data_IF_064649407368
#
_entry.id   IF_064649407368
#
_cell.length_a   1.000
_cell.length_b   1.000
_cell.length_c   1.000
_cell.angle_alpha   90.00
_cell.angle_beta   90.00
_cell.angle_gamma   90.00
#
_symmetry.space_group_name_H-M   'P 1'
#
loop_
_entity.id
_entity.type
_entity.pdbx_description
1 polymer ?
#
# COMPACT_ATOMS: atom_id res chain seq x y z
N UNK A 1 50.66 25.24 10.18
CA UNK A 1 49.67 24.11 11.11
C UNK A 1 50.55 22.80 11.42
N UNK A 2 50.17 22.51 12.97
CA UNK A 2 51.01 21.41 13.36
C UNK A 2 50.81 19.79 12.96
N UNK A 3 52.47 19.47 12.27
CA UNK A 3 52.43 18.45 11.15
C UNK A 3 51.52 16.60 11.73
N UNK A 4 50.73 16.82 13.12
CA UNK A 4 50.26 15.90 13.54
C UNK A 4 48.90 16.42 13.44
N UNK A 5 48.04 17.66 13.07
CA UNK A 5 46.71 17.55 12.71
C UNK A 5 46.16 17.02 11.22
N UNK A 6 47.22 16.66 10.38
CA UNK A 6 46.80 16.39 9.19
C UNK A 6 46.28 14.75 8.94
N UNK A 7 47.18 13.73 10.24
CA UNK A 7 46.90 12.34 10.47
C UNK A 7 45.44 12.06 10.86
N UNK A 8 45.31 13.30 11.81
CA UNK A 8 43.77 13.15 12.61
C UNK A 8 42.74 13.68 11.72
N UNK A 9 42.65 14.80 10.84
CA UNK A 9 42.22 15.34 9.50
C UNK A 9 41.60 14.06 9.27
N UNK A 10 42.59 13.58 8.53
CA UNK A 10 42.53 12.32 7.45
C UNK A 10 41.63 11.28 7.99
N UNK A 11 42.15 10.77 9.58
CA UNK A 11 41.08 9.75 10.15
C UNK A 11 39.74 10.12 10.40
N UNK A 12 39.25 11.74 10.44
CA UNK A 12 38.18 12.34 10.50
C UNK A 12 37.26 11.88 9.53
N UNK A 13 37.89 12.41 8.30
CA UNK A 13 37.40 12.22 6.78
C UNK A 13 37.12 10.94 7.09
N UNK A 14 37.90 9.81 6.89
CA UNK A 14 37.80 8.45 6.68
C UNK A 14 36.66 7.49 7.84
N UNK A 15 36.50 8.39 8.93
CA UNK A 15 34.83 8.12 10.06
C UNK A 15 33.99 8.11 9.61
N UNK A 16 34.05 9.46 8.68
CA UNK A 16 32.51 10.07 8.28
C UNK A 16 32.02 9.93 6.92
N UNK A 17 33.42 9.15 6.23
CA UNK A 17 32.94 8.77 5.23
C UNK A 17 32.69 7.31 5.71
N UNK A 18 33.06 6.31 6.35
CA UNK A 18 32.51 5.03 6.61
C UNK A 18 31.05 5.35 7.58
N UNK A 19 30.82 6.26 7.85
CA UNK A 19 29.69 6.81 8.48
C UNK A 19 28.30 7.07 7.62
N UNK A 20 28.71 7.74 6.87
CA UNK A 20 28.32 8.10 5.64
C UNK A 20 27.77 7.30 4.74
N UNK A 21 28.73 5.92 4.53
CA UNK A 21 28.62 4.59 3.71
C UNK A 21 27.30 3.87 4.20
N UNK A 22 27.74 3.85 5.94
CA UNK A 22 26.95 2.78 6.73
C UNK A 22 25.44 3.24 6.38
N UNK A 23 25.28 4.65 6.41
CA UNK A 23 24.00 5.63 6.48
C UNK A 23 23.13 5.46 4.77
N UNK A 24 24.13 5.33 4.08
CA UNK A 24 23.72 5.03 2.56
C UNK A 24 23.51 3.17 2.07
N UNK A 25 23.83 2.77 3.24
CA UNK A 25 23.56 0.92 2.73
C UNK A 25 21.93 0.72 3.41
N UNK A 26 21.70 1.45 4.27
CA UNK A 26 19.87 1.71 4.44
C UNK A 26 19.26 2.20 3.78
N UNK A 27 19.77 2.69 2.55
CA UNK A 27 18.71 3.68 2.12
C UNK A 27 18.57 2.97 0.64
N UNK A 28 19.03 1.97 0.32
CA UNK A 28 18.62 0.97 -0.88
C UNK A 28 17.23 0.58 -0.29
N UNK A 29 15.87 0.77 -0.51
CA UNK A 29 14.69 0.14 -0.22
C UNK A 29 14.48 -0.93 -1.19
N UNK A 30 14.49 -2.01 -0.70
CA UNK A 30 14.50 -3.57 -1.38
C UNK A 30 13.20 -3.08 -1.97
N UNK A 31 12.99 -4.08 -3.27
CA UNK A 31 11.76 -3.60 -4.21
C UNK A 31 11.01 -4.60 -4.44
N UNK A 32 9.90 -4.88 -4.14
CA UNK A 32 8.86 -6.34 -4.08
C UNK A 32 9.39 -6.27 -5.61
N UNK A 33 9.84 -7.67 -5.86
CA UNK A 33 9.75 -8.67 -7.18
C UNK A 33 8.89 -9.96 -7.00
N UNK A 34 8.23 -9.88 -8.35
CA UNK A 34 7.38 -11.26 -8.08
C UNK A 34 8.26 -12.28 -8.98
N UNK A 35 8.39 -13.60 -7.98
CA UNK A 35 8.66 -14.95 -8.27
C UNK A 35 7.33 -16.02 -8.44
N UNK A 36 7.96 -17.13 -9.14
CA UNK A 36 6.70 -18.44 -9.29
C UNK A 36 6.65 -18.49 -7.87
N UNK A 37 5.77 -19.08 -7.58
CA UNK A 37 4.77 -19.00 -5.91
C UNK A 37 5.57 -20.28 -5.45
N UNK A 38 6.08 -20.71 -4.36
CA UNK A 38 6.19 -21.51 -3.37
C UNK A 38 5.32 -22.51 -3.39
N UNK A 39 5.25 -23.76 -3.14
CA UNK A 39 4.04 -24.91 -3.04
C UNK A 39 3.79 -25.05 -1.78
N UNK A 40 4.86 -24.92 -0.57
CA UNK A 40 4.95 -25.36 0.46
C UNK A 40 5.07 -23.91 1.94
N UNK A 41 5.43 -23.02 1.39
CA UNK A 41 5.45 -21.51 1.46
C UNK A 41 4.15 -21.30 1.83
N UNK A 42 3.75 -20.97 2.68
CA UNK A 42 2.32 -20.32 3.15
C UNK A 42 1.79 -19.40 4.13
N UNK A 43 1.23 -18.31 4.23
CA UNK A 43 1.05 -17.29 5.14
C UNK A 43 0.14 -18.20 6.06
N UNK A 44 0.77 -18.19 7.28
CA UNK A 44 -0.38 -18.54 8.36
C UNK A 44 -1.52 -17.82 9.30
N UNK A 45 -0.40 -16.21 8.87
CA UNK A 45 -1.46 -15.09 9.88
C UNK A 45 -0.69 -13.95 8.87
N UNK A 46 -2.17 -13.05 8.79
CA UNK A 46 -1.80 -11.95 7.90
C UNK A 46 -2.83 -11.04 8.58
N UNK A 47 -2.79 -10.03 9.26
CA UNK A 47 -3.59 -9.44 9.69
C UNK A 47 -3.32 -7.87 9.43
N UNK A 48 -4.04 -6.73 8.68
CA UNK A 48 -4.14 -5.20 9.26
C UNK A 48 -5.44 -4.75 9.99
N UNK A 49 -5.06 -3.85 11.11
CA UNK A 49 -5.44 -3.48 11.87
C UNK A 49 -5.90 -1.76 11.90
N UNK A 50 -7.04 -1.10 12.05
CA UNK A 50 -7.29 0.67 12.59
C UNK A 50 -7.88 0.83 13.90
N UNK A 51 -7.23 1.27 14.27
CA UNK A 51 -8.42 1.84 15.47
C UNK A 51 -8.04 3.29 15.89
N UNK A 52 -9.08 3.96 16.37
CA UNK A 52 -9.11 5.15 17.04
C UNK A 52 -8.35 5.19 18.17
N UNK A 53 -7.55 5.86 18.78
CA UNK A 53 -6.68 6.25 19.74
C UNK A 53 -7.24 7.49 20.50
N UNK A 54 -7.90 8.70 19.79
CA UNK A 54 -8.55 9.31 20.47
C UNK A 54 -7.89 10.58 20.33
N UNK A 55 -7.98 12.02 20.89
CA UNK A 55 -7.77 13.62 20.69
C UNK A 55 -6.93 14.25 21.41
N UNK A 56 -5.82 14.75 21.68
CA UNK A 56 -5.16 15.71 22.31
C UNK A 56 -5.71 16.83 21.95
N UNK A 57 -6.18 17.05 20.69
CA UNK A 57 -6.66 19.03 20.24
C UNK A 57 -7.94 18.55 19.84
N UNK A 58 -8.72 20.14 19.49
CA UNK A 58 -9.78 20.21 19.19
C UNK A 58 -10.27 19.82 17.91
N UNK A 59 -11.10 18.52 17.57
CA UNK A 59 -11.16 18.64 16.05
C UNK A 59 -9.73 18.17 15.18
N UNK A 60 -9.32 17.72 16.11
CA UNK A 60 -7.92 16.40 15.60
C UNK A 60 -8.10 15.32 16.42
N UNK A 61 -8.22 13.96 15.76
CA UNK A 61 -7.75 12.23 16.23
C UNK A 61 -6.32 12.06 16.01
N UNK A 62 -5.80 10.71 16.15
CA UNK A 62 -4.90 9.80 16.49
C UNK A 62 -5.70 8.42 15.62
N UNK A 63 -5.07 8.07 14.73
CA UNK A 63 -5.75 6.60 14.08
C UNK A 63 -4.09 5.48 14.31
N UNK A 64 -4.24 4.94 15.12
CA UNK A 64 -3.65 3.75 15.43
C UNK A 64 -3.76 2.89 13.73
N UNK A 65 -2.58 2.63 13.26
CA UNK A 65 -1.91 1.65 12.18
C UNK A 65 -1.40 0.45 12.04
N UNK A 66 -1.54 -0.65 12.00
CA UNK A 66 -0.64 -1.63 11.79
C UNK A 66 -0.89 -2.90 10.93
N UNK A 67 0.42 -3.52 10.52
CA UNK A 67 -0.59 -4.66 9.82
C UNK A 67 1.11 -5.83 10.19
N UNK A 68 0.68 -6.87 10.43
CA UNK A 68 1.18 -7.68 10.81
C UNK A 68 0.93 -9.20 10.54
N UNK A 69 2.26 -9.97 10.12
CA UNK A 69 1.85 -10.93 8.97
C UNK A 69 3.26 -12.44 9.59
N UNK A 70 2.50 -13.73 9.71
CA UNK A 70 3.52 -15.02 9.93
C UNK A 70 3.50 -15.65 8.52
N UNK A 71 4.56 -16.45 8.63
CA UNK A 71 5.25 -17.41 7.52
C UNK A 71 4.90 -18.47 7.95
N UNK A 72 4.60 -19.78 7.50
CA UNK A 72 5.04 -21.01 8.18
C UNK A 72 6.66 -21.45 7.91
N UNK A 73 7.45 -20.39 7.51
CA UNK A 73 8.71 -21.00 8.26
C UNK A 73 9.66 -19.57 7.52
N UNK A 74 10.84 -19.51 8.09
CA UNK A 74 11.96 -18.50 7.52
C UNK A 74 12.46 -18.51 6.35
N UNK A 75 12.30 -17.00 5.56
CA UNK A 75 12.70 -16.70 4.30
C UNK A 75 14.27 -16.13 4.39
N UNK A 76 14.38 -15.88 2.71
CA UNK A 76 16.01 -15.36 2.89
C UNK A 76 15.10 -13.81 3.14
N UNK A 77 13.83 -13.20 2.40
CA UNK A 77 13.49 -12.03 2.43
C UNK A 77 12.21 -12.06 2.97
N UNK A 78 11.56 -10.82 3.61
CA UNK A 78 10.17 -10.59 3.89
C UNK A 78 9.80 -9.31 3.76
N UNK A 79 9.14 -9.19 2.84
CA UNK A 79 8.53 -7.00 2.80
C UNK A 79 7.30 -7.25 3.04
N UNK A 80 6.70 -6.56 3.97
CA UNK A 80 5.76 -6.17 4.22
C UNK A 80 5.06 -4.65 3.73
N UNK A 81 3.83 -4.16 3.16
CA UNK A 81 3.67 -2.76 2.59
C UNK A 81 2.25 -2.77 3.25
N UNK A 82 2.14 -1.70 3.74
CA UNK A 82 0.48 -1.21 3.66
C UNK A 82 0.12 -0.16 3.68
N UNK A 83 -1.04 0.41 2.62
CA UNK A 83 -1.64 1.75 2.22
C UNK A 83 -2.75 1.85 3.19
N UNK A 84 -2.62 3.31 3.71
CA UNK A 84 -3.69 3.53 4.37
C UNK A 84 -4.15 4.96 3.80
N UNK A 85 -6.03 4.54 3.06
CA UNK A 85 -6.51 5.50 2.39
C UNK A 85 -7.60 5.92 3.41
N UNK A 86 -8.01 7.46 3.08
CA UNK A 86 -9.76 8.03 4.23
C UNK A 86 -10.01 8.80 2.88
N UNK A 87 -11.18 8.40 2.07
CA UNK A 87 -12.36 9.09 1.46
C UNK A 87 -12.01 8.80 0.26
N UNK A 88 -11.22 7.84 -0.45
CA UNK A 88 -11.02 7.28 -1.62
C UNK A 88 -9.32 8.20 -1.96
N UNK A 89 -8.73 8.72 -1.13
CA UNK A 89 -7.28 8.77 -1.41
C UNK A 89 -6.55 8.72 -0.19
N UNK A 90 -4.97 8.54 -0.72
CA UNK A 90 -4.20 8.04 -0.31
C UNK A 90 -3.68 8.67 0.79
N UNK A 91 -3.74 8.43 2.60
CA UNK A 91 -3.11 9.15 3.87
C UNK A 91 -2.04 8.77 3.77
N UNK A 92 -1.44 7.84 3.92
CA UNK A 92 -0.21 7.43 4.05
C UNK A 92 0.01 5.81 4.00
N UNK A 93 1.34 5.32 3.95
CA UNK A 93 2.10 4.13 3.58
C UNK A 93 2.89 3.70 4.81
N UNK A 94 2.63 2.44 4.85
CA UNK A 94 3.89 1.90 6.22
C UNK A 94 4.02 0.58 4.91
N UNK A 95 5.62 0.32 5.16
CA UNK A 95 6.59 -0.44 4.40
C UNK A 95 7.96 -1.08 5.63
N UNK A 96 8.34 -2.48 5.68
CA UNK A 96 9.20 -2.80 6.38
C UNK A 96 9.29 -4.01 5.56
N UNK A 97 10.87 -4.03 5.19
CA UNK A 97 11.81 -5.56 4.92
C UNK A 97 12.44 -6.04 5.95
N UNK A 98 12.82 -7.30 5.92
CA UNK A 98 13.62 -7.90 6.68
C UNK A 98 14.06 -9.43 5.95
N UNK A 99 15.84 -9.54 6.52
CA UNK A 99 15.91 -10.71 5.87
C UNK A 99 15.99 -11.94 7.16
N UNK A 100 15.68 -12.85 6.75
CA UNK A 100 15.81 -14.36 7.50
C UNK A 100 15.06 -14.54 8.75
N UNK A 101 13.70 -13.93 8.25
CA UNK A 101 12.27 -13.77 9.32
C UNK A 101 11.41 -14.66 8.42
N UNK A 102 10.23 -14.83 9.69
CA UNK A 102 9.11 -15.07 9.19
C UNK A 102 8.41 -14.70 9.98
N UNK A 103 8.58 -13.60 10.64
CA UNK A 103 7.60 -12.65 11.00
C UNK A 103 7.85 -11.45 11.11
N UNK A 104 6.69 -10.34 10.53
CA UNK A 104 6.65 -8.64 10.11
C UNK A 104 5.67 -8.50 11.31
N UNK A 105 6.48 -7.13 11.66
CA UNK A 105 4.86 -6.67 12.42
C UNK A 105 5.20 -4.83 12.63
N UNK A 106 4.28 -4.03 11.84
CA UNK A 106 4.69 -2.70 11.43
C UNK A 106 3.39 -1.88 12.24
N UNK A 107 3.92 -1.00 12.65
CA UNK A 107 2.81 -0.29 13.01
C UNK A 107 3.24 1.71 13.36
N UNK A 108 2.04 2.37 13.24
CA UNK A 108 2.01 3.88 12.60
C UNK A 108 1.11 4.29 12.99
N UNK A 109 1.44 5.62 14.73
CA UNK A 109 0.19 6.20 14.49
C UNK A 109 -0.11 7.80 13.23
N UNK A 110 -1.45 7.93 13.17
CA UNK A 110 -1.72 9.04 12.00
C UNK A 110 -2.71 10.04 12.66
N UNK A 111 -2.30 11.54 12.41
CA UNK A 111 -2.93 12.61 12.94
C UNK A 111 -3.81 12.65 11.94
N UNK A 112 -5.78 12.43 12.24
CA UNK A 112 -6.90 12.44 11.02
C UNK A 112 -6.84 14.46 11.85
N UNK A 113 -8.14 14.44 10.97
CA UNK A 113 -9.15 15.13 11.20
C UNK A 113 -10.56 15.15 11.00
N UNK A 114 -11.44 15.56 10.91
CA UNK A 114 -13.08 15.69 10.56
C UNK A 114 -13.57 14.32 10.49
N UNK A 115 -15.05 14.05 10.10
CA UNK A 115 -15.43 12.78 9.81
C UNK A 115 -14.84 11.75 8.45
N UNK A 116 -14.20 10.61 9.04
CA UNK A 116 -13.81 10.14 7.59
C UNK A 116 -13.70 8.31 7.53
N UNK A 117 -13.81 7.89 6.39
CA UNK A 117 -13.75 6.74 6.21
C UNK A 117 -12.58 6.41 5.81
N UNK A 118 -12.23 5.22 6.71
CA UNK A 118 -10.80 4.30 6.58
C UNK A 118 -10.91 3.30 6.01
N UNK A 119 -10.00 3.11 4.97
CA UNK A 119 -9.59 1.49 4.22
C UNK A 119 -8.15 1.49 4.76
N UNK A 120 -7.76 0.75 4.74
CA UNK A 120 -6.29 -0.06 4.68
C UNK A 120 -5.80 -1.41 4.39
N UNK A 121 -4.65 -1.46 3.69
CA UNK A 121 -5.00 -2.98 2.42
C UNK A 121 -3.15 -3.09 2.90
N UNK A 122 -3.08 -4.19 3.04
CA UNK A 122 -1.93 -4.64 3.45
C UNK A 122 -1.24 -5.45 2.48
N UNK A 123 -0.44 -5.84 1.95
CA UNK A 123 0.60 -6.60 0.84
C UNK A 123 1.83 -7.29 1.82
N UNK A 124 1.85 -8.66 1.98
CA UNK A 124 2.85 -9.52 2.43
C UNK A 124 3.46 -10.42 1.70
N UNK A 125 4.88 -10.30 1.74
CA UNK A 125 5.50 -11.11 0.46
C UNK A 125 6.55 -11.75 1.32
N UNK A 126 7.05 -12.85 0.81
CA UNK A 126 8.32 -13.94 1.37
C UNK A 126 8.95 -13.94 0.13
N UNK A 127 9.95 -13.65 -0.09
CA UNK A 127 11.41 -14.60 -1.03
C UNK A 127 12.01 -15.49 -0.69
N UNK A 128 12.12 -16.85 -1.33
CA UNK A 128 12.91 -17.83 -0.89
C UNK A 128 13.55 -17.90 -1.65
N UNK A 129 15.01 -18.18 -1.45
CA UNK A 129 16.40 -18.56 -2.26
C UNK A 129 16.34 -20.24 -1.53
N UNK A 130 16.45 -20.89 -3.33
CA UNK A 130 16.88 -22.83 -2.85
C UNK A 130 18.23 -22.90 -3.71
N UNK A 131 19.03 -22.69 -3.92
CA UNK A 131 20.42 -22.52 -4.55
C UNK A 131 20.09 -21.22 -5.56
N UNK A 132 20.18 -21.67 -6.75
CA UNK A 132 20.02 -20.63 -7.92
C UNK A 132 18.14 -20.22 -8.22
N UNK A 133 17.25 -21.37 -7.17
CA UNK A 133 16.19 -20.60 -7.94
C UNK A 133 15.60 -19.90 -6.49
N UNK A 134 14.59 -19.16 -7.15
CA UNK A 134 14.29 -18.03 -6.49
C UNK A 134 12.56 -18.02 -6.82
N UNK A 135 11.94 -18.44 -5.56
CA UNK A 135 10.36 -18.56 -5.49
C UNK A 135 9.53 -17.28 -4.52
N UNK A 136 8.31 -17.30 -4.68
CA UNK A 136 7.51 -16.19 -3.72
C UNK A 136 6.66 -17.02 -2.56
N UNK A 137 6.03 -16.43 -1.92
CA UNK A 137 4.72 -16.63 -1.27
C UNK A 137 4.19 -15.25 -1.06
N UNK A 138 3.11 -15.24 -0.89
CA UNK A 138 2.09 -13.80 -0.85
C UNK A 138 0.95 -13.74 -0.21
N UNK A 139 0.63 -12.94 0.50
CA UNK A 139 -1.23 -12.84 0.54
C UNK A 139 -1.48 -11.04 1.02
N UNK A 140 -2.83 -11.03 1.17
CA UNK A 140 -3.05 -9.44 1.50
C UNK A 140 -4.18 -9.84 2.71
N UNK A 141 -3.77 -8.96 3.45
CA UNK A 141 -4.79 -7.91 4.29
C UNK A 141 -5.75 -7.18 4.13
N UNK A 142 -6.83 -6.26 4.87
CA UNK A 142 -7.27 -5.67 5.08
C UNK A 142 -8.34 -4.71 6.59
N UNK A 143 -8.35 -3.42 6.43
CA UNK A 143 -9.50 -3.16 7.42
C UNK A 143 -9.73 -2.00 6.80
N UNK A 144 -11.09 -1.84 7.81
CA UNK A 144 -11.69 -0.02 7.50
C UNK A 144 -12.08 0.32 8.41
N UNK A 145 -12.08 1.86 9.22
CA UNK A 145 -12.65 2.03 10.15
C UNK A 145 -13.59 3.39 9.68
N UNK A 146 -14.88 3.29 10.26
CA UNK A 146 -15.10 4.43 10.17
C UNK A 146 -15.06 5.74 11.33
N UNK A 147 -14.77 6.63 11.26
CA UNK A 147 -14.36 7.53 12.64
C UNK A 147 -15.28 9.12 12.25
N UNK A 148 -16.49 9.07 13.31
CA UNK A 148 -16.98 10.67 13.42
C UNK A 148 -16.61 11.28 14.20
N UNK A 149 -16.11 12.63 13.64
CA UNK A 149 -15.72 13.73 14.90
C UNK A 149 -16.48 15.48 13.79
N UNK A 150 -17.48 15.27 14.46
CA UNK A 150 -18.70 16.09 14.22
C UNK A 150 -18.62 16.98 16.07
N UNK A 151 -19.30 18.09 15.63
CA UNK A 151 -19.56 19.38 16.48
C UNK A 151 -20.52 18.56 17.31
N UNK A 152 -21.64 17.61 16.85
CA UNK A 152 -23.01 17.38 17.28
C UNK A 152 -22.36 16.00 18.32
N UNK A 153 -21.90 15.49 18.05
CA UNK A 153 -21.01 13.89 18.38
C UNK A 153 -19.67 14.02 19.08
N UNK A 154 -19.59 12.72 20.03
CA UNK A 154 -18.16 12.45 20.85
C UNK A 154 -17.54 11.80 19.79
N UNK A 155 -16.40 12.33 19.56
CA UNK A 155 -15.14 11.41 19.24
C UNK A 155 -15.59 10.13 18.71
N UNK A 156 -15.99 9.42 17.97
CA UNK A 156 -16.21 8.04 18.52
C UNK A 156 -15.68 6.95 16.84
N UNK A 157 -15.74 6.18 16.84
CA UNK A 157 -15.69 5.23 15.75
C UNK A 157 -16.09 3.68 15.74
N UNK A 158 -16.39 3.07 14.46
CA UNK A 158 -17.38 1.93 14.17
C UNK A 158 -17.06 1.36 12.56
N UNK A 159 -17.03 -0.33 12.79
CA UNK A 159 -16.56 -1.37 11.77
C UNK A 159 -18.47 -1.51 10.97
N UNK A 160 -18.85 -1.88 12.30
CA UNK A 160 -20.14 -2.53 11.90
C UNK A 160 -21.23 -1.64 12.60
N UNK A 161 -21.99 -0.77 11.86
CA UNK A 161 -23.21 0.15 12.86
C UNK A 161 -24.14 -0.67 13.46
N UNK A 162 -24.39 0.20 14.88
CA UNK A 162 -24.94 -0.75 15.55
C UNK A 162 -26.28 -0.06 16.03
N UNK A 163 -26.15 1.18 15.73
CA UNK A 163 -27.34 2.65 15.68
C UNK A 163 -27.53 2.89 14.65
N UNK A 164 -28.94 4.23 14.81
CA UNK A 164 -29.16 4.62 13.07
C UNK A 164 -28.23 5.72 12.95
N UNK A 165 -27.81 6.52 13.88
CA UNK A 165 -26.60 7.18 13.55
C UNK A 165 -25.21 6.63 12.81
N UNK A 166 -24.83 5.58 13.33
CA UNK A 166 -23.61 5.27 12.61
C UNK A 166 -24.26 4.13 11.37
N UNK A 167 -25.40 4.28 11.17
CA UNK A 167 -25.68 3.45 9.75
C UNK A 167 -25.65 4.91 9.14
N UNK A 168 -26.50 5.90 9.69
CA UNK A 168 -26.37 7.27 8.66
C UNK A 168 -25.45 7.84 8.04
N UNK A 169 -24.55 7.53 9.08
CA UNK A 169 -22.80 7.99 8.68
C UNK A 169 -22.36 7.30 7.96
N UNK A 170 -22.49 5.80 8.07
CA UNK A 170 -22.03 5.22 6.95
C UNK A 170 -22.27 5.12 5.61
N UNK A 171 -23.41 5.44 5.57
CA UNK A 171 -24.24 5.67 4.11
C UNK A 171 -23.84 7.18 3.81
N UNK A 172 -23.23 8.45 4.43
CA UNK A 172 -23.23 9.47 3.73
C UNK A 172 -21.74 9.54 3.50
N UNK A 173 -20.48 9.07 4.41
CA UNK A 173 -19.53 8.50 3.99
C UNK A 173 -18.81 7.73 2.89
N UNK A 174 -19.62 6.52 2.57
CA UNK A 174 -19.90 5.78 1.89
C UNK A 174 -19.96 6.29 0.17
N UNK A 175 -21.55 7.71 0.17
CA UNK A 175 -21.95 7.90 -0.87
C UNK A 175 -21.07 8.73 -0.94
N UNK A 176 -20.38 9.58 -0.17
CA UNK A 176 -19.44 10.85 -0.73
C UNK A 176 -17.87 9.97 -1.14
N UNK A 177 -17.79 9.30 -0.76
CA UNK A 177 -16.52 8.20 -1.09
C UNK A 177 -16.77 7.99 -2.58
N UNK A 178 -18.01 7.09 -2.44
CA UNK A 178 -18.05 6.30 -3.79
C UNK A 178 -18.40 7.51 -5.00
N UNK A 179 -19.36 8.55 -4.83
CA UNK A 179 -19.32 9.87 -5.92
C UNK A 179 -17.96 10.12 -6.10
N UNK A 180 -17.34 10.59 -5.31
CA UNK A 180 -15.50 10.59 -5.55
C UNK A 180 -14.85 9.79 -6.53
N UNK A 181 -14.75 9.02 -5.98
CA UNK A 181 -13.77 7.42 -6.96
C UNK A 181 -14.90 7.62 -8.43
N UNK A 182 -15.98 7.71 -8.55
CA UNK A 182 -16.62 7.45 -9.68
C UNK A 182 -16.07 8.50 -10.46
N UNK A 183 -16.63 9.90 -10.25
CA UNK A 183 -16.28 11.10 -10.83
C UNK A 183 -14.94 10.81 -11.62
N UNK A 184 -13.98 10.19 -10.19
CA UNK A 184 -12.37 10.48 -10.97
C UNK A 184 -12.36 9.38 -11.91
N UNK A 185 -13.22 8.00 -11.41
CA UNK A 185 -12.71 7.01 -12.42
C UNK A 185 -13.29 7.42 -13.97
N UNK A 186 -14.35 8.22 -14.08
CA UNK A 186 -15.01 8.81 -15.37
C UNK A 186 -13.94 9.59 -15.64
N UNK A 187 -13.32 10.37 -15.09
CA UNK A 187 -12.20 11.60 -15.71
C UNK A 187 -10.96 10.61 -16.16
N UNK A 188 -10.03 10.08 -15.18
CA UNK A 188 -9.01 8.73 -16.01
C UNK A 188 -9.76 8.38 -17.47
N UNK A 189 -10.63 7.56 -17.46
CA UNK A 189 -10.76 6.70 -18.36
C UNK A 189 -10.76 7.69 -19.71
N UNK A 190 -11.83 8.55 -19.54
CA UNK A 190 -11.80 9.79 -20.91
C UNK A 190 -10.35 10.19 -21.09
N UNK A 191 -9.94 10.63 -20.19
CA UNK A 191 -8.39 11.28 -20.72
C UNK A 191 -7.36 10.23 -21.19
N UNK A 192 -7.30 8.68 -20.92
CA UNK A 192 -6.72 7.77 -21.13
C UNK A 192 -7.44 7.12 -22.68
N UNK A 193 -8.47 7.51 -23.01
CA UNK A 193 -9.52 7.06 -24.18
C UNK A 193 -9.67 5.49 -23.72
N UNK A 194 -9.87 5.27 -22.62
CA UNK A 194 -10.56 3.90 -22.54
C UNK A 194 -11.99 3.78 -22.23
N UNK A 195 -12.47 2.61 -22.51
CA UNK A 195 -13.94 2.16 -22.65
C UNK A 195 -14.17 1.12 -21.58
N UNK A 196 -15.17 1.48 -20.65
CA UNK A 196 -14.86 1.01 -19.20
C UNK A 196 -15.51 -0.59 -19.66
N UNK A 197 -16.39 -1.15 -21.00
CA UNK A 197 -16.84 -2.32 -21.45
C UNK A 197 -16.39 -3.42 -21.50
N UNK A 198 -14.32 -2.52 -21.82
CA UNK A 198 -13.81 -3.65 -22.14
C UNK A 198 -12.84 -4.44 -21.08
N UNK A 199 -12.85 -4.22 -19.79
CA UNK A 199 -12.65 -4.26 -18.48
C UNK A 199 -13.55 -4.73 -17.36
N UNK A 200 -12.69 -5.38 -16.74
CA UNK A 200 -13.20 -5.99 -14.99
C UNK A 200 -12.45 -4.56 -14.51
N UNK A 201 -13.37 -3.94 -13.81
CA UNK A 201 -12.83 -3.12 -12.81
C UNK A 201 -13.12 -2.92 -11.04
N UNK A 202 -12.05 -2.62 -10.69
CA UNK A 202 -11.87 -2.83 -9.36
C UNK A 202 -10.91 -1.53 -8.24
N UNK A 203 -11.55 -1.10 -7.29
CA UNK A 203 -10.39 -0.36 -6.36
C UNK A 203 -9.61 -1.40 -5.81
N UNK A 204 -8.08 -0.97 -5.62
CA UNK A 204 -7.08 -1.59 -5.18
C UNK A 204 -7.48 -2.57 -3.44
N UNK A 205 -8.31 -1.67 -2.73
CA UNK A 205 -9.01 -2.21 -1.42
C UNK A 205 -9.98 -3.50 -2.18
N UNK A 206 -10.67 -3.88 -3.13
CA UNK A 206 -11.57 -4.62 -3.20
C UNK A 206 -10.65 -5.99 -3.17
N UNK A 207 -9.55 -5.70 -3.99
CA UNK A 207 -8.50 -6.89 -4.79
C UNK A 207 -7.98 -7.96 -3.06
N UNK A 208 -8.35 -7.43 -2.33
CA UNK A 208 -7.99 -8.76 -1.06
C UNK A 208 -8.96 -9.73 -0.90
N UNK A 209 -10.28 -9.40 -1.74
CA UNK A 209 -11.56 -10.45 -1.63
C UNK A 209 -10.72 -11.39 -2.44
N UNK A 210 -10.14 -11.45 -3.37
CA UNK A 210 -9.67 -12.40 -4.69
C UNK A 210 -8.33 -12.83 -4.17
N UNK A 211 -8.12 -12.70 -2.63
CA UNK A 211 -6.68 -13.51 -2.39
C UNK A 211 -7.18 -15.02 -1.49
N UNK A 212 -8.86 -14.87 -1.21
CA UNK A 212 -9.53 -16.43 -1.24
C UNK A 212 -10.20 -16.89 -2.07
N UNK A 213 -10.58 -15.96 -3.50
CA UNK A 213 -11.50 -16.53 -4.36
C UNK A 213 -10.91 -16.20 -6.06
N UNK A 214 -10.97 -16.86 -6.77
CA UNK A 214 -10.39 -16.53 -8.48
C UNK A 214 -11.21 -15.39 -8.60
N UNK A 215 -10.15 -14.67 -9.31
CA UNK A 215 -10.50 -13.42 -10.65
C UNK A 215 -11.64 -13.92 -11.44
N UNK A 216 -12.78 -13.56 -12.31
CA UNK A 216 -13.60 -14.34 -12.44
C UNK A 216 -12.90 -14.94 -13.80
N UNK A 217 -12.53 -15.07 -14.97
CA UNK A 217 -12.52 -16.05 -15.81
C UNK A 217 -11.07 -17.20 -15.59
N UNK A 218 -10.42 -16.85 -14.29
CA UNK A 218 -9.26 -17.51 -13.91
C UNK A 218 -9.28 -18.36 -12.94
N UNK A 219 -8.01 -19.41 -12.47
CA UNK A 219 -7.55 -19.89 -11.20
C UNK A 219 -7.17 -19.24 -10.39
N UNK A 220 -7.43 -19.68 -9.35
CA UNK A 220 -6.89 -19.46 -8.33
C UNK A 220 -5.01 -19.23 -8.46
N UNK A 221 -4.68 -20.41 -8.89
CA UNK A 221 -3.06 -20.24 -9.36
C UNK A 221 -2.84 -19.02 -9.82
N UNK A 222 -3.39 -18.55 -11.09
CA UNK A 222 -3.34 -17.20 -12.38
C UNK A 222 -3.75 -16.30 -11.09
N UNK A 223 -4.60 -16.47 -10.92
CA UNK A 223 -5.10 -14.82 -9.72
C UNK A 223 -3.60 -14.92 -8.76
N UNK A 224 -3.32 -15.57 -8.08
CA UNK A 224 -2.04 -15.10 -7.32
C UNK A 224 -0.75 -14.32 -8.27
N UNK A 225 -0.89 -14.91 -9.37
CA UNK A 225 -0.09 -14.24 -10.35
C UNK A 225 0.00 -12.71 -10.57
N UNK A 226 -1.24 -13.06 -11.11
CA UNK A 226 -1.80 -11.17 -11.41
C UNK A 226 -1.82 -10.71 -10.04
N UNK A 227 -1.84 -11.13 -9.56
CA UNK A 227 -2.19 -10.20 -7.73
C UNK A 227 -0.30 -10.06 -7.54
N UNK A 228 0.42 -10.74 -7.81
CA UNK A 228 1.71 -10.71 -7.29
C UNK A 228 2.18 -9.64 -7.86
N UNK A 229 2.41 -9.34 -9.71
CA UNK A 229 2.79 -8.87 -10.39
C UNK A 229 2.32 -7.48 -10.44
N UNK A 230 1.17 -7.58 -9.89
CA UNK A 230 -0.06 -6.31 -9.77
C UNK A 230 0.77 -4.88 -8.81
N UNK A 231 1.29 -6.36 -7.11
CA UNK A 231 2.11 -5.50 -6.27
C UNK A 231 3.58 -5.26 -6.66
N UNK A 232 4.44 -5.86 -7.21
CA UNK A 232 5.88 -5.39 -7.96
C UNK A 232 5.41 -3.89 -8.52
N UNK A 233 4.51 -3.79 -9.50
CA UNK A 233 4.21 -2.89 -10.32
C UNK A 233 3.77 -1.32 -9.86
N UNK A 234 3.09 -1.76 -8.76
CA UNK A 234 2.35 -1.21 -7.51
C UNK A 234 3.17 -0.20 -6.61
N UNK A 235 4.32 -0.90 -6.32
CA UNK A 235 5.65 -0.99 -5.42
C UNK A 235 6.59 0.14 -6.13
N UNK A 236 6.68 -0.51 -7.19
CA UNK A 236 7.82 0.13 -8.08
C UNK A 236 7.59 1.94 -8.63
N UNK A 237 6.01 2.17 -8.56
CA UNK A 237 5.12 3.35 -9.49
C UNK A 237 4.64 3.81 -8.90
N UNK A 238 4.54 3.13 -7.55
CA UNK A 238 3.59 3.96 -6.62
C UNK A 238 4.20 4.63 -5.48
N UNK A 239 4.29 3.32 -4.43
CA UNK A 239 4.49 3.08 -3.54
C UNK A 239 6.53 3.59 -3.17
N UNK A 240 7.07 3.82 -3.94
CA UNK A 240 8.44 4.54 -4.06
C UNK A 240 8.49 5.55 -4.66
N UNK A 241 7.33 6.07 -4.98
CA UNK A 241 6.91 7.58 -5.50
C UNK A 241 6.80 7.55 -6.76
N UNK A 242 5.85 8.20 -7.60
CA UNK A 242 5.61 8.28 -9.39
C UNK A 242 6.47 8.76 -9.89
N UNK A 243 7.03 8.54 -10.70
CA UNK A 243 7.79 9.27 -11.52
C UNK A 243 7.39 9.79 -12.65
N UNK A 244 7.85 11.18 -12.93
CA UNK A 244 7.66 12.00 -14.20
C UNK A 244 8.58 11.63 -15.47
N UNK A 245 7.99 12.08 -16.61
CA UNK A 245 8.72 12.23 -18.09
C UNK A 245 10.01 13.06 -17.92
N UNK A 246 10.20 14.29 -17.03
CA UNK A 246 11.23 14.98 -16.45
C UNK A 246 11.94 14.44 -15.73
N UNK A 247 12.17 13.27 -15.32
CA UNK A 247 12.60 11.99 -14.15
C UNK A 247 12.42 12.76 -12.49
N UNK A 248 11.45 13.84 -12.16
CA UNK A 248 11.41 13.90 -10.69
C UNK A 248 10.33 12.85 -10.48
N UNK A 249 10.04 12.59 -8.94
CA UNK A 249 9.22 11.88 -8.66
C UNK A 249 8.51 12.77 -7.17
N UNK A 250 7.38 12.61 -7.69
CA UNK A 250 6.16 12.48 -6.71
C UNK A 250 5.94 12.11 -5.74
N UNK A 251 5.48 12.55 -4.50
CA UNK A 251 4.63 11.49 -3.38
C UNK A 251 3.64 11.08 -3.74
N UNK A 252 2.99 9.99 -4.00
CA UNK A 252 1.92 9.08 -3.84
C UNK A 252 0.72 9.62 -2.88
N UNK A 253 1.21 10.63 -1.87
CA UNK A 253 0.43 10.75 -0.83
C UNK A 253 -0.66 12.21 -0.94
N UNK A 254 -2.19 12.06 -0.85
CA UNK A 254 -3.52 12.51 -1.13
C UNK A 254 -3.43 12.18 -2.82
N UNK A 255 -3.33 10.98 -3.79
CA UNK A 255 -3.24 10.51 -4.94
C UNK A 255 -4.88 10.11 -4.49
N UNK A 256 -5.56 9.68 -5.61
CA UNK A 256 -6.67 9.00 -5.71
C UNK A 256 -6.27 7.04 -5.19
N UNK A 257 -7.35 6.52 -4.70
CA UNK A 257 -7.27 5.37 -4.53
C UNK A 257 -6.63 4.70 -5.75
N UNK A 258 -5.87 3.55 -6.07
CA UNK A 258 -5.52 3.12 -7.56
C UNK A 258 -6.78 2.34 -8.29
N UNK A 259 -7.26 2.62 -9.37
CA UNK A 259 -8.26 1.65 -10.22
C UNK A 259 -7.76 0.95 -11.14
N UNK A 260 -7.75 -0.10 -10.64
CA UNK A 260 -7.31 -1.22 -11.43
C UNK A 260 -8.17 -1.99 -12.73
N UNK A 261 -7.59 -1.76 -14.00
CA UNK A 261 -8.49 -2.24 -14.87
C UNK A 261 -7.81 -3.82 -15.51
N UNK A 262 -8.39 -5.12 -15.67
CA UNK A 262 -7.93 -6.25 -16.65
C UNK A 262 -9.10 -6.21 -17.75
N UNK A 263 -8.34 -6.26 -18.97
CA UNK A 263 -8.59 -6.36 -20.06
C UNK A 263 -9.70 -7.87 -19.59
N UNK A 264 -11.22 -8.17 -20.53
CA UNK A 264 -11.87 -9.25 -20.16
C UNK A 264 -10.78 -10.03 -20.94
N UNK A 265 -9.54 -9.80 -21.59
CA UNK A 265 -9.51 -11.16 -22.60
C UNK A 265 -7.77 -11.34 -21.84
N UNK A 266 -7.53 -10.69 -21.02
CA UNK A 266 -6.42 -10.91 -19.48
C UNK A 266 -5.02 -10.75 -20.07
N UNK A 267 -5.00 -10.00 -21.35
CA UNK A 267 -3.94 -9.72 -22.65
C UNK A 267 -2.84 -8.68 -21.67
N UNK A 268 -3.90 -7.81 -20.82
CA UNK A 268 -3.39 -6.86 -19.97
C UNK A 268 -4.10 -6.01 -18.79
N UNK A 269 -3.22 -5.60 -18.37
CA UNK A 269 -3.43 -4.37 -16.65
C UNK A 269 -3.69 -3.51 -16.60
N UNK A 270 -4.26 -2.37 -16.29
CA UNK A 270 -3.84 -0.61 -16.03
C UNK A 270 -4.04 -0.79 -14.73
N UNK A 271 -3.31 0.53 -14.37
CA UNK A 271 -3.40 1.04 -12.99
C UNK A 271 -3.65 2.29 -13.02
N UNK A 272 -4.94 3.12 -13.05
CA UNK A 272 -5.03 4.86 -12.94
C UNK A 272 -5.05 5.24 -11.85
N UNK A 273 -4.17 6.27 -11.87
CA UNK A 273 -3.88 6.96 -10.44
C UNK A 273 -3.97 8.63 -10.59
N UNK A 274 -5.14 9.37 -9.98
CA UNK A 274 -4.47 10.71 -10.22
C UNK A 274 -4.25 11.10 -8.80
N UNK A 275 -2.88 11.65 -8.88
CA UNK A 275 -1.71 12.34 -8.00
C UNK A 275 -2.30 13.74 -7.04
N UNK A 276 -2.19 13.68 -6.18
CA UNK A 276 -2.58 15.05 -5.58
C UNK A 276 -2.52 16.84 -6.53
N UNK A 277 -1.62 16.59 -6.98
CA UNK A 277 -1.16 17.46 -7.75
C UNK A 277 -2.08 17.72 -9.00
N UNK A 278 -3.29 16.71 -9.35
CA UNK A 278 -3.97 16.68 -10.46
C UNK A 278 -3.45 15.94 -11.49
N UNK A 279 -1.81 15.39 -11.78
CA UNK A 279 -1.70 14.82 -12.55
C UNK A 279 -2.06 13.22 -12.83
N UNK A 280 -2.62 12.92 -14.31
CA UNK A 280 -3.24 11.93 -14.16
C UNK A 280 -1.85 10.33 -15.03
N UNK A 281 -2.19 9.03 -14.04
CA UNK A 281 -1.42 8.77 -14.04
C UNK A 281 -1.73 6.75 -14.60
N UNK A 282 -1.11 6.27 -15.39
CA UNK A 282 -1.28 5.10 -16.07
C UNK A 282 -0.07 4.57 -16.00
N UNK A 283 -0.01 3.24 -14.86
CA UNK A 283 0.68 2.08 -14.80
C UNK A 283 0.05 0.92 -16.08
N UNK A 284 1.42 0.67 -16.66
CA UNK A 284 0.79 -0.42 -17.89
C UNK A 284 1.70 -1.90 -17.23
N UNK A 285 0.68 -3.15 -16.93
CA UNK A 285 1.41 -4.54 -17.14
C UNK A 285 0.78 -5.34 -17.51
N UNK A 286 1.51 -6.10 -18.57
CA UNK A 286 1.42 -7.47 -18.98
C UNK A 286 1.15 -8.36 -18.17
N UNK A 287 0.12 -8.91 -18.52
CA UNK A 287 -0.51 -10.35 -17.82
C UNK A 287 0.13 -11.28 -18.50
#
# INVERSE_FOLDING_TARGET
>A
MKRWMIPFMALAFFLAAALASLWEHDQTAETIKFFPLDREAAFIEAKTSLALEGGNEPGRYTLRWSAASILNRRVYLRQDVSLLFADGRLADVLSKWKTNTDAIDIEKTVRMRDSRFFQAVSFHHGELHTGENITSSQTMSSSYLYVIDSPYHPLTSFRRPRTDDEREWQRVLNKATNEFLRHKADELLTHFSLSKKDYYALYLPELVAYTEQPLPGLSTAKTQTVIGRLWEGLYKSYILGIKKEDGAILSPIGSTVPLILIRKDYSRLFVLIEAKTGEKVMLVQLL
#
